data_IF_756813456791
#
_entry.id   IF_756813456791
#
_cell.length_a   1.000
_cell.length_b   1.000
_cell.length_c   1.000
_cell.angle_alpha   90.00
_cell.angle_beta   90.00
_cell.angle_gamma   90.00
#
_symmetry.space_group_name_H-M   'P 1'
#
loop_
_entity.id
_entity.type
_entity.pdbx_description
1 polymer ?
#
# COMPACT_ATOMS: atom_id res chain seq x y z
N UNK A 1 19.81 -11.85 -3.35
CA UNK A 1 19.12 -11.96 -1.82
C UNK A 1 17.79 -12.50 -1.42
N UNK A 2 18.05 -13.22 -0.54
CA UNK A 2 16.37 -13.52 0.03
C UNK A 2 15.89 -12.42 0.60
N UNK A 3 14.60 -12.30 0.04
CA UNK A 3 14.13 -11.32 1.31
C UNK A 3 13.62 -12.17 2.26
N UNK A 4 14.02 -10.85 3.63
CA UNK A 4 13.44 -11.23 4.88
C UNK A 4 12.04 -11.24 4.78
N UNK A 5 10.94 -11.89 5.85
CA UNK A 5 10.11 -11.83 5.78
C UNK A 5 9.44 -10.33 6.75
N UNK A 6 8.63 -9.47 5.87
CA UNK A 6 8.13 -8.80 6.57
C UNK A 6 6.88 -8.72 7.77
N UNK A 7 7.57 -8.81 9.06
CA UNK A 7 6.47 -9.08 10.10
C UNK A 7 5.32 -8.08 10.85
N UNK A 8 4.10 -8.11 10.82
CA UNK A 8 3.63 -6.93 11.15
C UNK A 8 2.34 -7.54 12.37
N UNK A 9 2.12 -6.76 13.40
CA UNK A 9 1.24 -7.26 14.36
C UNK A 9 -0.17 -6.47 13.94
N UNK A 10 -1.56 -7.95 14.26
CA UNK A 10 -2.97 -7.41 14.12
C UNK A 10 -3.38 -7.72 15.29
N UNK A 11 -3.98 -6.85 16.02
CA UNK A 11 -5.02 -6.78 16.75
C UNK A 11 -5.86 -8.62 16.89
N UNK A 12 -5.57 -9.29 18.13
CA UNK A 12 -6.15 -10.82 18.31
C UNK A 12 -7.43 -10.79 18.71
N UNK A 13 -6.53 -10.90 20.34
CA UNK A 13 -8.03 -10.52 21.32
C UNK A 13 -8.00 -8.80 21.30
N UNK A 14 -9.16 -8.39 22.00
CA UNK A 14 -9.35 -6.71 22.13
C UNK A 14 -10.79 -6.52 22.40
N UNK A 15 -10.76 -5.38 22.77
CA UNK A 15 -12.06 -5.02 23.59
C UNK A 15 -12.62 -3.69 23.30
N UNK A 16 -14.21 -3.92 22.96
CA UNK A 16 -14.73 -2.58 22.32
C UNK A 16 -15.19 -1.72 22.98
N UNK A 17 -15.26 -0.39 22.39
CA UNK A 17 -16.20 0.54 23.37
C UNK A 17 -17.74 0.34 23.92
N UNK A 18 -18.04 -0.76 23.48
CA UNK A 18 -19.53 -1.66 23.48
C UNK A 18 -19.26 -2.40 24.68
N UNK A 19 -18.26 -2.65 25.30
CA UNK A 19 -17.63 -3.78 26.04
C UNK A 19 -17.39 -5.20 26.00
N UNK A 20 -17.76 -5.52 24.45
CA UNK A 20 -17.60 -6.43 23.78
C UNK A 20 -16.54 -7.32 23.65
N UNK A 21 -16.06 -8.59 24.04
CA UNK A 21 -14.62 -9.05 23.75
C UNK A 21 -14.39 -9.96 22.37
N UNK A 22 -13.73 -9.14 21.48
CA UNK A 22 -13.61 -9.87 20.44
C UNK A 22 -12.06 -10.99 20.20
N UNK A 23 -12.44 -11.69 19.66
CA UNK A 23 -11.42 -13.10 19.10
C UNK A 23 -11.15 -13.30 17.50
N UNK A 24 -10.27 -12.45 17.45
CA UNK A 24 -10.23 -13.41 15.94
C UNK A 24 -9.51 -14.37 15.80
N UNK A 25 -9.68 -15.16 14.86
CA UNK A 25 -9.39 -16.40 14.14
C UNK A 25 -8.08 -16.32 13.05
N UNK A 26 -7.42 -17.18 13.25
CA UNK A 26 -6.53 -17.36 11.98
C UNK A 26 -7.15 -17.31 10.24
N UNK A 27 -8.62 -17.91 10.35
CA UNK A 27 -9.16 -17.57 8.93
C UNK A 27 -9.54 -16.06 9.10
N UNK A 28 -9.63 -14.87 10.05
CA UNK A 28 -9.88 -13.74 9.48
C UNK A 28 -8.94 -13.08 9.21
N UNK A 29 -7.67 -13.55 9.46
CA UNK A 29 -6.52 -12.80 9.03
C UNK A 29 -5.99 -13.41 7.43
N UNK A 30 -6.41 -14.49 6.77
CA UNK A 30 -6.38 -15.26 5.55
C UNK A 30 -6.83 -13.74 4.58
N UNK A 31 -8.39 -12.71 5.36
CA UNK A 31 -8.54 -12.29 4.06
C UNK A 31 -7.93 -10.71 3.99
N UNK A 32 -7.24 -10.75 5.20
CA UNK A 32 -6.33 -8.94 5.55
C UNK A 32 -5.95 -8.17 3.87
N UNK A 33 -5.45 -9.39 2.93
CA UNK A 33 -4.57 -8.70 2.01
C UNK A 33 -5.84 -8.29 0.87
N UNK A 34 -7.06 -8.54 1.04
CA UNK A 34 -8.01 -8.18 0.26
C UNK A 34 -8.96 -6.85 1.01
N UNK A 35 -9.62 -6.93 2.07
CA UNK A 35 -10.14 -5.99 3.16
C UNK A 35 -9.17 -5.61 4.71
N UNK A 36 -9.41 -4.49 4.78
CA UNK A 36 -8.89 -4.24 6.07
C UNK A 36 -9.93 -4.68 7.13
N UNK A 37 -9.22 -5.08 8.45
CA UNK A 37 -10.05 -5.58 9.12
C UNK A 37 -10.49 -4.33 10.57
N UNK A 38 -9.10 -2.99 10.19
CA UNK A 38 -9.33 -2.84 11.31
C UNK A 38 -8.86 -1.38 10.05
N UNK A 39 -9.16 0.39 10.83
CA UNK A 39 -9.01 1.24 10.85
C UNK A 39 -8.76 1.78 11.79
N UNK A 40 -7.08 2.95 11.71
CA UNK A 40 -7.36 4.45 12.32
C UNK A 40 -8.05 5.20 12.03
N UNK A 41 -8.29 6.01 13.39
CA UNK A 41 -9.13 7.28 13.27
C UNK A 41 -8.11 8.74 13.75
N UNK A 42 -8.41 9.70 13.25
CA UNK A 42 -7.80 10.97 13.70
C UNK A 42 -8.91 11.79 13.34
N UNK A 43 -8.63 13.06 14.25
CA UNK A 43 -9.78 14.51 14.07
C UNK A 43 -9.58 14.57 12.79
N UNK A 44 -10.59 15.14 11.92
CA UNK A 44 -10.43 15.33 10.37
C UNK A 44 -9.98 16.64 10.04
N UNK A 45 -9.90 17.69 11.06
CA UNK A 45 -9.33 18.69 11.26
C UNK A 45 -7.67 19.07 11.43
N UNK A 46 -6.95 17.78 11.72
CA UNK A 46 -5.73 17.15 11.71
C UNK A 46 -5.34 16.44 10.37
N UNK A 47 -5.84 16.31 9.24
CA UNK A 47 -5.77 15.60 8.15
C UNK A 47 -4.83 16.34 7.23
N UNK A 48 -4.68 17.64 7.00
CA UNK A 48 -3.82 18.36 6.67
C UNK A 48 -2.83 18.14 7.07
N UNK A 49 -2.26 18.72 8.34
CA UNK A 49 -1.08 18.58 9.53
C UNK A 49 -0.31 17.28 9.36
N UNK A 50 -1.43 15.80 9.38
CA UNK A 50 -0.65 14.98 9.33
C UNK A 50 0.16 14.99 7.92
N UNK A 51 -0.72 15.20 7.06
CA UNK A 51 0.07 15.04 5.37
C UNK A 51 1.52 15.84 5.53
N UNK A 52 1.11 17.21 5.42
CA UNK A 52 2.49 18.05 5.31
C UNK A 52 3.87 17.53 6.52
N UNK A 53 2.83 16.43 7.44
CA UNK A 53 4.29 15.99 8.08
C UNK A 53 4.47 14.99 7.35
N UNK A 54 4.03 14.09 7.12
CA UNK A 54 4.50 12.86 6.68
C UNK A 54 5.50 13.15 5.41
N UNK A 55 4.92 14.09 4.10
CA UNK A 55 5.53 14.55 3.17
C UNK A 55 6.99 15.08 3.63
N UNK A 56 6.97 15.89 4.88
CA UNK A 56 8.35 16.22 5.28
C UNK A 56 9.32 15.13 5.87
N UNK A 57 8.41 14.01 6.19
CA UNK A 57 9.42 12.36 6.81
C UNK A 57 9.57 11.64 5.72
N UNK A 58 9.40 11.99 4.62
CA UNK A 58 10.01 11.17 3.30
C UNK A 58 8.96 10.15 2.68
N UNK A 59 7.47 10.34 3.25
CA UNK A 59 6.59 9.93 2.18
C UNK A 59 6.11 10.56 0.77
N UNK A 60 5.57 10.05 0.03
CA UNK A 60 5.64 10.50 -1.37
C UNK A 60 3.88 10.45 -1.78
N UNK A 61 3.60 11.43 -3.03
CA UNK A 61 2.49 10.94 -3.36
C UNK A 61 2.59 10.05 -4.44
N UNK A 62 1.88 8.44 -4.37
CA UNK A 62 1.87 7.85 -5.25
C UNK A 62 1.86 7.86 -6.50
N UNK A 63 2.67 7.50 -7.67
CA UNK A 63 2.24 8.07 -9.37
C UNK A 63 1.52 7.05 -10.05
N UNK A 64 0.48 7.42 -10.33
CA UNK A 64 -0.40 6.57 -11.45
C UNK A 64 -1.79 5.57 -10.16
N UNK A 65 -2.50 6.17 -9.59
CA UNK A 65 -3.37 5.50 -8.14
C UNK A 65 -4.45 6.15 -8.88
N UNK A 66 -5.46 5.30 -8.90
CA UNK A 66 -6.87 5.93 -9.31
C UNK A 66 -7.70 6.04 -7.67
N UNK A 67 -8.19 7.57 -7.86
CA UNK A 67 -8.94 8.27 -5.91
C UNK A 67 -9.56 7.01 -5.89
N UNK A 68 -9.98 6.71 -4.52
CA UNK A 68 -11.10 6.02 -3.89
C UNK A 68 -11.81 6.83 -3.08
N UNK A 69 -12.23 8.35 -2.83
CA UNK A 69 -12.83 8.74 -2.07
C UNK A 69 -11.31 9.36 -0.90
N UNK A 70 -10.27 9.01 -1.11
CA UNK A 70 -9.31 10.05 -0.05
C UNK A 70 -9.07 10.87 -0.10
N UNK A 71 -8.63 12.02 0.97
CA UNK A 71 -8.41 12.98 0.98
C UNK A 71 -6.93 13.13 0.38
N UNK A 72 -5.91 12.11 0.94
CA UNK A 72 -4.82 12.02 0.44
C UNK A 72 -4.29 10.51 0.30
N UNK A 73 -3.67 10.40 -0.36
CA UNK A 73 -2.77 8.62 -0.49
C UNK A 73 -1.25 8.92 -0.61
N UNK A 74 -0.54 8.66 0.53
CA UNK A 74 0.85 8.57 0.43
C UNK A 74 1.76 7.37 0.84
N UNK A 75 2.49 7.12 -0.01
CA UNK A 75 3.74 5.92 -0.28
C UNK A 75 5.06 6.19 0.62
N UNK A 76 5.62 5.64 1.52
CA UNK A 76 7.10 5.15 1.79
C UNK A 76 7.94 3.82 1.49
N UNK A 77 8.87 4.04 1.29
CA UNK A 77 9.44 3.04 0.92
C UNK A 77 10.03 2.70 2.55
N UNK A 78 9.46 1.04 2.90
CA UNK A 78 9.88 0.25 4.08
C UNK A 78 11.30 -0.52 3.27
N UNK A 79 11.50 -1.02 2.83
CA UNK A 79 12.87 -1.72 2.46
C UNK A 79 13.26 -2.10 0.81
N UNK A 80 13.74 -2.23 0.16
CA UNK A 80 14.39 -2.10 -1.68
C UNK A 80 12.99 -3.31 -2.24
N UNK A 81 11.84 -3.89 -1.37
CA UNK A 81 10.97 -4.53 -2.02
C UNK A 81 9.71 -3.84 -1.79
N UNK A 82 9.58 -3.33 -0.59
CA UNK A 82 8.11 -3.31 0.10
C UNK A 82 7.84 -2.15 0.54
N UNK A 83 6.74 -1.27 -0.01
CA UNK A 83 6.30 0.39 0.62
C UNK A 83 5.06 0.08 1.49
N UNK A 84 5.21 0.51 2.79
CA UNK A 84 4.30 1.53 3.03
C UNK A 84 3.15 2.36 2.26
N UNK A 85 1.97 1.85 2.37
CA UNK A 85 0.96 3.02 1.66
C UNK A 85 -0.09 3.15 2.45
N UNK A 86 -0.52 4.87 2.89
CA UNK A 86 -1.03 5.33 3.69
C UNK A 86 -2.58 6.22 3.32
N UNK A 87 -3.65 5.95 3.58
CA UNK A 87 -4.48 6.69 2.58
C UNK A 87 -6.12 7.10 4.04
N UNK A 88 -5.99 8.32 3.99
CA UNK A 88 -6.71 9.39 4.77
C UNK A 88 -7.91 10.07 4.28
N UNK A 89 -9.57 9.77 4.92
CA UNK A 89 -10.54 9.70 4.37
C UNK A 89 -10.94 11.57 4.81
N UNK A 90 -11.91 11.97 4.27
CA UNK A 90 -12.74 12.97 4.85
C UNK A 90 -12.80 13.09 6.01
N UNK A 91 -13.36 12.28 6.39
CA UNK A 91 -14.13 11.67 8.07
C UNK A 91 -12.67 11.44 8.97
N UNK A 92 -11.26 11.33 8.99
CA UNK A 92 -10.66 11.11 9.38
C UNK A 92 -10.29 9.62 9.47
N UNK A 93 -11.01 8.88 8.61
CA UNK A 93 -10.54 7.42 9.23
C UNK A 93 -9.01 7.50 8.36
N UNK A 94 -7.92 6.30 8.46
CA UNK A 94 -6.84 6.23 7.97
C UNK A 94 -6.74 4.49 7.92
N UNK A 95 -6.44 4.24 6.45
CA UNK A 95 -6.39 2.80 6.24
C UNK A 95 -4.50 3.11 6.08
N UNK A 96 -4.37 1.85 5.78
CA UNK A 96 -2.43 1.68 5.68
C UNK A 96 -2.47 0.24 5.55
N UNK A 97 -1.48 -0.42 4.61
CA UNK A 97 -1.60 -1.08 3.74
C UNK A 97 0.46 -1.86 3.43
N UNK A 98 0.62 -2.49 3.54
CA UNK A 98 2.38 -2.87 3.35
C UNK A 98 2.14 -3.68 1.77
N UNK A 99 2.42 -2.86 0.67
CA UNK A 99 2.40 -3.82 -0.54
C UNK A 99 3.50 -3.89 -1.44
N UNK A 100 4.07 -5.02 -1.93
CA UNK A 100 5.38 -4.94 -3.00
C UNK A 100 5.07 -3.32 -3.75
N UNK A 101 6.46 -3.20 -4.14
CA UNK A 101 6.75 -1.34 -4.46
C UNK A 101 6.29 -1.72 -6.42
N UNK A 102 5.33 -0.86 -6.50
CA UNK A 102 4.61 -0.47 -8.32
C UNK A 102 5.82 -0.76 -9.17
N UNK A 103 7.47 -0.47 -8.78
CA UNK A 103 8.64 -0.83 -9.81
C UNK A 103 8.60 -2.20 -10.03
N UNK A 104 7.95 -2.95 -9.26
CA UNK A 104 7.96 -4.33 -9.68
C UNK A 104 6.58 -5.17 -10.49
N UNK A 105 6.91 -6.64 -11.03
CA UNK A 105 5.39 -6.57 -11.73
C UNK A 105 4.56 -7.34 -10.52
N UNK A 106 4.93 -7.96 -9.39
CA UNK A 106 4.30 -8.71 -8.78
C UNK A 106 3.56 -7.97 -7.63
N UNK A 107 3.78 -6.61 -8.00
CA UNK A 107 2.66 -5.76 -7.17
C UNK A 107 0.84 -5.70 -8.09
N UNK A 108 1.05 -6.16 -9.53
CA UNK A 108 0.33 -6.41 -10.46
C UNK A 108 -0.92 -7.30 -9.91
N UNK A 109 -0.38 -8.58 -9.54
CA UNK A 109 -0.84 -9.84 -8.65
C UNK A 109 -1.97 -9.66 -7.76
N UNK A 110 -2.44 -8.18 -7.09
CA UNK A 110 -3.39 -8.29 -6.04
C UNK A 110 -3.58 -9.15 -4.75
N UNK A 111 -2.20 -10.13 -4.56
CA UNK A 111 -1.80 -11.19 -4.04
C UNK A 111 -0.68 -10.22 -2.74
N UNK A 112 -0.24 -9.36 -2.98
CA UNK A 112 1.40 -8.87 -2.65
C UNK A 112 1.00 -7.63 -1.48
N UNK A 113 -0.34 -7.70 -1.08
CA UNK A 113 -0.69 -6.07 -0.13
C UNK A 113 -1.41 -7.19 1.17
N UNK A 114 -0.85 -6.34 2.32
CA UNK A 114 -1.36 -7.44 3.74
C UNK A 114 -1.72 -5.38 4.60
N UNK A 115 -2.84 -5.28 4.50
CA UNK A 115 -3.46 -4.35 5.76
C UNK A 115 -2.74 -4.41 7.22
N UNK A 116 -2.39 -3.36 7.40
CA UNK A 116 -1.37 -2.98 8.57
C UNK A 116 -2.03 -2.26 9.59
N UNK A 117 -2.11 -2.06 10.80
CA UNK A 117 -2.53 -1.23 12.20
C UNK A 117 -2.02 -0.11 12.67
N UNK A 118 -0.36 -0.53 12.52
CA UNK A 118 0.66 -0.09 13.95
C UNK A 118 0.82 1.43 12.83
N UNK A 119 1.56 0.45 11.52
CA UNK A 119 2.71 1.20 11.11
C UNK A 119 2.08 2.86 10.51
N UNK A 120 1.31 2.80 9.90
CA UNK A 120 0.82 4.14 9.77
C UNK A 120 1.18 5.06 11.45
N UNK A 121 0.52 4.64 12.80
CA UNK A 121 0.65 5.42 13.62
C UNK A 121 1.97 6.05 13.91
N UNK A 122 2.76 4.93 13.84
CA UNK A 122 4.35 5.19 14.02
C UNK A 122 4.85 6.11 13.47
N UNK A 123 4.57 6.82 12.42
CA UNK A 123 4.80 7.76 11.66
C UNK A 123 4.17 9.45 12.12
N UNK A 124 2.78 9.20 12.24
CA UNK A 124 2.08 10.13 12.38
C UNK A 124 1.80 10.75 13.95
N UNK A 125 2.19 9.92 14.62
CA UNK A 125 2.06 10.11 16.08
C UNK A 125 2.64 11.76 16.53
N UNK A 126 3.74 12.06 16.30
CA UNK A 126 4.16 13.49 16.73
C UNK A 126 2.75 14.52 16.21
N UNK A 127 2.27 14.13 15.54
CA UNK A 127 1.02 15.24 15.15
C UNK A 127 0.17 14.73 15.69
N UNK A 128 -0.66 14.04 16.04
CA UNK A 128 -1.43 13.42 16.45
C UNK A 128 -1.64 12.16 17.45
N UNK A 129 -1.01 12.64 18.75
CA UNK A 129 -0.50 11.30 19.75
C UNK A 129 -1.62 10.70 20.10
N UNK A 130 -2.98 10.77 20.26
CA UNK A 130 -3.72 9.22 20.13
C UNK A 130 -3.39 8.46 19.32
N UNK A 131 -3.38 6.84 19.78
CA UNK A 131 -4.12 5.70 19.07
C UNK A 131 -5.50 5.64 19.07
N UNK A 132 -6.26 5.95 18.07
CA UNK A 132 -7.65 5.17 17.99
C UNK A 132 -7.87 4.30 16.84
N UNK A 133 -8.85 3.19 17.46
CA UNK A 133 -8.45 1.67 16.15
C UNK A 133 -10.26 1.33 16.06
N UNK A 134 -10.80 1.91 15.20
CA UNK A 134 -11.84 1.29 14.93
C UNK A 134 -11.38 -0.41 14.16
N UNK A 135 -12.52 -1.49 14.66
CA UNK A 135 -12.84 -2.76 14.38
C UNK A 135 -14.22 -2.31 13.34
N UNK A 136 -13.81 -2.83 12.12
CA UNK A 136 -14.52 -2.68 10.92
C UNK A 136 -16.06 -3.56 11.00
N UNK A 137 -15.90 -4.47 11.61
CA UNK A 137 -16.95 -5.46 11.11
C UNK A 137 -17.87 -4.94 12.20
N UNK A 138 -17.69 -3.99 13.60
CA UNK A 138 -18.55 -3.84 14.48
C UNK A 138 -19.03 -2.29 14.48
N UNK A 139 -18.44 -1.52 13.87
CA UNK A 139 -18.47 -0.04 13.96
C UNK A 139 -18.00 0.33 14.88
N UNK A 140 -16.69 -0.41 15.81
CA UNK A 140 -16.87 -0.20 17.21
C UNK A 140 -15.46 0.41 17.60
N UNK A 141 -15.18 1.49 18.28
CA UNK A 141 -13.44 1.77 18.55
C UNK A 141 -13.32 0.64 19.32
N UNK A 142 -12.10 0.32 19.29
CA UNK A 142 -11.21 -0.64 20.29
C UNK A 142 -10.99 0.09 21.32
N UNK A 143 -10.59 -0.14 22.79
CA UNK A 143 -10.53 0.78 24.12
C UNK A 143 -9.38 -0.25 24.74
N UNK A 144 -9.10 -1.96 24.31
CA UNK A 144 -7.68 -2.47 24.69
C UNK A 144 -7.62 -3.43 23.90
N UNK A 145 -6.20 -3.65 23.79
CA UNK A 145 -6.30 -4.53 22.99
C UNK A 145 -5.18 -5.61 24.22
N UNK A 146 -5.64 -6.64 24.66
CA UNK A 146 -5.11 -8.00 25.02
C UNK A 146 -4.47 -8.63 24.44
N UNK A 147 -3.89 -8.99 23.02
CA UNK A 147 -2.81 -9.95 22.23
C UNK A 147 -3.15 -9.36 21.26
N UNK A 148 -1.90 -9.62 20.29
CA UNK A 148 -1.61 -9.44 18.73
C UNK A 148 -1.06 -10.72 18.24
N UNK A 149 -1.49 -11.14 16.96
CA UNK A 149 -1.20 -12.11 16.23
C UNK A 149 -0.06 -11.70 15.47
N UNK A 150 1.10 -12.34 15.40
CA UNK A 150 2.38 -11.66 14.33
C UNK A 150 1.60 -12.45 13.18
N UNK A 151 1.77 -11.57 12.04
CA UNK A 151 1.51 -11.89 10.63
C UNK A 151 2.89 -11.56 9.91
N UNK A 152 3.31 -12.75 9.42
CA UNK A 152 4.15 -12.93 8.24
C UNK A 152 3.93 -11.99 6.64
N UNK A 153 4.15 -11.39 5.98
CA UNK A 153 4.45 -11.31 4.96
C UNK A 153 5.24 -11.71 3.92
N UNK A 154 4.70 -12.69 3.38
CA UNK A 154 5.91 -13.44 2.58
C UNK A 154 6.29 -12.34 1.32
N UNK A 155 7.88 -12.22 1.33
CA UNK A 155 8.39 -11.61 0.35
C UNK A 155 8.05 -11.97 -0.80
N UNK A 156 7.50 -11.62 -2.28
CA UNK A 156 8.09 -12.63 -2.93
C UNK A 156 9.44 -12.92 -3.27
N UNK A 157 9.51 -14.55 -3.99
CA UNK A 157 10.48 -15.23 -3.96
C UNK A 157 11.81 -14.95 -5.12
N UNK A 158 11.14 -13.80 -6.25
CA UNK A 158 11.44 -13.22 -7.09
C UNK A 158 10.34 -11.85 -7.21
N UNK A 159 11.37 -10.84 -7.84
CA UNK A 159 10.92 -9.24 -7.93
C UNK A 159 11.65 -8.86 -9.08
N UNK A 160 10.66 -8.54 -10.36
CA UNK A 160 11.24 -8.03 -11.63
C UNK A 160 10.82 -6.51 -11.72
N UNK A 161 11.43 -5.96 -12.06
CA UNK A 161 11.55 -4.54 -12.35
C UNK A 161 11.05 -4.49 -13.53
N UNK A 162 10.38 -3.65 -13.89
CA UNK A 162 9.29 -3.59 -15.58
C UNK A 162 10.23 -2.50 -16.28
N UNK A 163 10.57 -1.75 -15.50
CA UNK A 163 11.36 -0.52 -16.17
C UNK A 163 12.23 -0.76 -17.46
N UNK A 164 13.21 -1.74 -17.04
CA UNK A 164 14.14 -1.68 -17.68
C UNK A 164 13.41 -2.74 -19.81
N UNK A 165 12.35 -3.83 -18.74
CA UNK A 165 11.55 -4.31 -20.27
C UNK A 165 11.22 -3.54 -21.06
N UNK A 166 10.50 -2.69 -20.71
CA UNK A 166 9.39 -1.36 -21.17
C UNK A 166 10.32 -0.80 -22.24
N UNK A 167 11.36 -0.54 -21.50
CA UNK A 167 12.74 0.36 -22.00
C UNK A 167 13.14 -0.40 -23.52
N UNK A 168 13.58 -1.43 -23.12
CA UNK A 168 13.86 -2.80 -24.27
C UNK A 168 12.77 -2.79 -25.07
N UNK A 169 11.43 -3.09 -25.09
CA UNK A 169 10.62 -3.06 -26.29
C UNK A 169 10.10 -1.91 -26.76
N UNK A 170 10.53 -0.70 -26.21
CA UNK A 170 10.48 0.74 -26.52
C UNK A 170 11.75 0.37 -28.15
N UNK A 171 12.52 0.26 -27.66
CA UNK A 171 13.56 0.50 -28.08
C UNK A 171 13.69 0.14 -29.81
N UNK A 172 13.47 -2.16 -28.94
CA UNK A 172 12.94 -2.74 -30.62
C UNK A 172 11.94 -2.50 -31.37
N UNK A 173 10.72 -1.76 -30.54
CA UNK A 173 10.06 -1.36 -31.90
C UNK A 173 10.43 -0.18 -32.76
N UNK A 174 11.66 0.89 -32.12
CA UNK A 174 12.00 1.84 -32.72
C UNK A 174 12.60 1.25 -33.83
N UNK A 175 13.85 0.23 -33.59
CA UNK A 175 14.58 -0.22 -34.42
C UNK A 175 13.75 -1.25 -35.47
N UNK A 176 12.97 -1.86 -35.33
CA UNK A 176 11.61 -2.45 -36.35
C UNK A 176 11.05 -1.32 -37.38
N UNK A 177 10.85 -0.83 -37.42
CA UNK A 177 9.61 0.68 -37.47
C UNK A 177 11.21 1.34 -38.77
N UNK A 178 12.39 1.57 -38.02
CA UNK A 178 13.37 2.00 -38.83
C UNK A 178 13.75 1.03 -39.98
N UNK A 179 14.05 -0.52 -39.27
CA UNK A 179 14.10 -0.96 -40.17
C UNK A 179 12.87 -1.24 -41.92
N UNK A 180 11.62 -0.91 -41.06
CA UNK A 180 10.79 -1.30 -41.93
C UNK A 180 10.96 0.14 -42.99
N UNK A 181 10.81 1.35 -42.73
CA UNK A 181 10.91 2.20 -43.21
C UNK A 181 12.07 1.99 -44.69
N UNK A 182 13.44 1.86 -43.82
CA UNK A 182 14.26 1.60 -44.88
C UNK A 182 14.10 0.00 -45.78
N UNK A 183 13.32 -0.58 -45.74
CA UNK A 183 12.88 -1.83 -46.49
C UNK A 183 12.04 -0.95 -47.45
N UNK A 184 11.14 -0.32 -47.52
CA UNK A 184 10.11 0.44 -48.23
C UNK A 184 11.14 0.70 -50.00
N UNK A 185 11.31 0.01 -51.04
CA UNK A 185 11.44 0.72 -52.35
C UNK A 185 10.86 1.73 -52.19
N UNK A 186 12.13 2.85 -53.00
CA UNK A 186 11.60 3.88 -53.62
C UNK A 186 10.38 4.38 -54.00
N UNK A 187 9.63 5.03 -54.32
CA UNK A 187 8.44 5.74 -54.39
C UNK A 187 9.22 5.81 -56.75
N UNK A 188 8.19 4.94 -57.08
CA UNK A 188 8.25 4.95 -58.21
C UNK A 188 7.37 6.59 -58.97
N UNK A 189 8.04 7.24 -58.75
CA UNK A 189 7.95 8.80 -60.00
C UNK A 189 6.94 8.48 -61.27
N UNK A 190 5.48 8.32 -61.31
CA UNK A 190 4.78 7.54 -62.16
C UNK A 190 5.33 9.40 -63.31
N UNK A 191 6.25 8.82 -64.48
CA UNK A 191 6.29 9.75 -65.58
C UNK A 191 5.14 9.67 -66.44
#
# INVERSE_FOLDING_TARGET
MVAQAYITQIPSDFITEDGVTHKLKASDIQNISREPLFENWIPPEKLSEVKDYLLSTGFKIPGMALPQGEVFGLTRSLDPILELHIRAFPDGRIQSHVEVKREFFEHLGGQSRIYVVYEAYQFYRPVVNEFYLRYISSNSYVTSIIQNFNVSIPAPSKVTPWKPIVMGIGMAAIIGLALYYLSKPPKRESR
#
